data_IF_147563506762
#
_entry.id   IF_147563506762
#
_cell.length_a   1.000
_cell.length_b   1.000
_cell.length_c   1.000
_cell.angle_alpha   90.00
_cell.angle_beta   90.00
_cell.angle_gamma   90.00
#
_symmetry.space_group_name_H-M   'P 1'
#
loop_
_entity.id
_entity.type
_entity.pdbx_description
1 polymer ?
#
# COMPACT_ATOMS: atom_id res chain seq x y z
N UNK A 1 12.78 6.11 -0.06
CA UNK A 1 11.55 5.79 1.73
C UNK A 1 10.58 5.64 0.97
N UNK A 2 9.19 5.04 2.05
CA UNK A 2 8.37 4.73 1.77
C UNK A 2 7.57 5.90 1.59
N UNK A 3 6.51 5.82 0.69
CA UNK A 3 5.82 6.87 0.85
C UNK A 3 4.17 6.72 1.00
N UNK A 4 3.94 6.74 1.92
CA UNK A 4 2.20 6.62 2.62
C UNK A 4 1.24 7.07 1.55
N UNK A 5 1.35 8.26 1.26
CA UNK A 5 0.42 9.31 0.53
C UNK A 5 0.34 8.92 -0.97
N UNK A 6 1.61 7.82 -1.81
CA UNK A 6 1.23 7.34 -2.80
C UNK A 6 0.12 5.87 -2.63
N UNK A 7 0.43 5.28 -1.46
CA UNK A 7 -0.27 4.19 -1.46
C UNK A 7 -1.78 4.35 -1.32
N UNK A 8 -2.06 5.32 -0.38
CA UNK A 8 -3.44 5.88 0.27
C UNK A 8 -3.96 6.41 -1.69
N UNK A 9 -3.30 7.21 -2.64
CA UNK A 9 -3.86 8.53 -3.68
C UNK A 9 -4.23 6.53 -4.29
N UNK A 10 -3.37 6.11 -4.55
CA UNK A 10 -3.59 4.55 -5.88
C UNK A 10 -4.90 4.11 -5.19
N UNK A 11 -4.58 3.42 -4.16
CA UNK A 11 -6.52 2.66 -3.70
C UNK A 11 -7.55 3.80 -3.92
N UNK A 12 -7.26 4.75 -3.38
CA UNK A 12 -8.53 5.50 -4.16
C UNK A 12 -9.08 6.12 -5.30
N UNK A 13 -7.92 6.09 -6.54
CA UNK A 13 -7.83 5.88 -8.02
C UNK A 13 -8.76 4.50 -8.54
N UNK A 14 -8.50 3.00 -7.53
CA UNK A 14 -9.05 2.40 -7.54
C UNK A 14 -10.49 2.47 -7.56
N UNK A 15 -10.94 2.93 -6.64
CA UNK A 15 -12.32 3.12 -5.66
C UNK A 15 -12.36 2.04 -4.79
N UNK A 16 -11.58 1.95 -4.15
CA UNK A 16 -11.23 0.86 -3.06
C UNK A 16 -11.16 1.26 -1.85
N UNK A 17 -11.85 0.89 -0.55
CA UNK A 17 -11.91 1.00 0.49
C UNK A 17 -10.71 0.37 1.27
N UNK A 18 -10.38 1.14 2.05
CA UNK A 18 -9.63 0.68 2.95
C UNK A 18 -9.89 -1.07 3.58
N UNK A 19 -10.91 -1.57 3.76
CA UNK A 19 -11.16 -2.96 4.46
C UNK A 19 -11.16 -3.99 2.81
N UNK A 20 -11.50 -3.05 1.90
CA UNK A 20 -11.21 -4.13 0.87
C UNK A 20 -10.25 -4.36 0.11
N UNK A 21 -9.28 -3.45 0.45
CA UNK A 21 -7.89 -3.53 -0.11
C UNK A 21 -6.92 -4.66 1.10
N UNK A 22 -7.02 -4.36 2.15
CA UNK A 22 -6.84 -4.88 3.39
C UNK A 22 -7.38 -6.31 3.47
N UNK A 23 -8.10 -6.94 2.87
CA UNK A 23 -8.65 -8.35 2.41
C UNK A 23 -7.68 -9.05 1.20
N UNK A 24 -7.81 -7.98 0.44
CA UNK A 24 -7.06 -8.82 -0.90
C UNK A 24 -5.63 -9.10 -0.64
N UNK A 25 -4.67 -8.10 0.62
CA UNK A 25 -3.74 -7.87 1.26
C UNK A 25 -3.53 -9.20 1.90
N UNK A 26 -4.57 -9.81 2.64
CA UNK A 26 -4.37 -10.37 3.87
C UNK A 26 -3.94 -10.12 5.07
N UNK A 27 -4.59 -9.13 5.08
CA UNK A 27 -4.11 -7.93 6.85
C UNK A 27 -5.15 -7.63 7.05
N UNK A 28 -5.15 -7.72 8.20
CA UNK A 28 -5.97 -6.48 9.16
C UNK A 28 -6.37 -5.18 8.58
N UNK A 29 -7.00 -4.72 8.72
CA UNK A 29 -7.90 -3.00 8.47
C UNK A 29 -7.04 -2.03 9.67
N UNK A 30 -6.48 -2.61 10.47
CA UNK A 30 -5.55 -1.20 11.57
C UNK A 30 -4.69 -1.33 10.95
N UNK A 31 -3.89 -2.72 10.53
CA UNK A 31 -2.64 -3.18 9.82
C UNK A 31 -2.81 -2.09 8.99
N UNK A 32 -3.61 -2.24 7.67
CA UNK A 32 -3.67 -1.68 6.68
C UNK A 32 -3.81 0.17 6.78
N UNK A 33 -4.28 0.41 8.31
CA UNK A 33 -4.39 2.03 8.30
C UNK A 33 -3.20 2.66 8.54
N UNK A 34 -2.47 2.04 9.48
CA UNK A 34 -1.38 2.34 9.27
C UNK A 34 -0.46 2.62 8.56
N UNK A 35 -0.37 1.45 7.40
CA UNK A 35 0.33 1.70 5.99
C UNK A 35 0.16 3.52 5.42
N UNK A 36 -0.69 3.22 5.52
CA UNK A 36 -1.46 4.68 4.93
C UNK A 36 -1.12 6.51 5.64
N UNK A 37 -1.12 5.54 6.91
CA UNK A 37 -0.32 6.89 8.35
C UNK A 37 0.91 7.36 8.58
N UNK A 38 1.43 6.37 7.60
CA UNK A 38 2.91 6.36 7.92
C UNK A 38 3.48 5.92 9.28
N UNK A 39 2.36 5.42 10.12
CA UNK A 39 3.12 4.89 11.17
C UNK A 39 3.38 3.72 11.48
N UNK A 40 3.65 2.72 10.37
CA UNK A 40 4.25 1.49 9.88
C UNK A 40 4.38 1.25 8.23
N UNK A 41 5.12 0.54 8.05
CA UNK A 41 5.35 0.15 6.48
C UNK A 41 5.21 -1.28 6.09
N UNK A 42 4.76 -1.59 4.89
CA UNK A 42 4.81 -2.82 4.69
C UNK A 42 5.84 -3.56 4.54
N UNK A 43 5.91 -5.04 5.05
CA UNK A 43 7.12 -5.59 4.73
C UNK A 43 7.24 -5.74 3.14
N UNK A 44 8.18 -6.53 2.89
CA UNK A 44 8.59 -6.68 1.19
C UNK A 44 7.86 -7.53 0.55
N UNK A 45 7.18 -8.37 1.45
CA UNK A 45 6.06 -10.18 1.10
C UNK A 45 5.00 -8.61 0.52
N UNK A 46 4.74 -7.85 1.52
CA UNK A 46 3.56 -7.14 1.58
C UNK A 46 3.12 -6.13 0.26
N UNK A 47 4.54 -5.42 0.25
CA UNK A 47 4.83 -4.49 -0.89
C UNK A 47 4.87 -4.98 -2.15
N UNK A 48 5.09 -6.04 -2.27
CA UNK A 48 5.00 -7.08 -3.58
C UNK A 48 3.30 -7.45 -3.52
N UNK A 49 2.76 -7.77 -2.57
CA UNK A 49 0.63 -8.29 -3.13
C UNK A 49 0.84 -6.61 -3.57
N UNK A 50 1.23 -5.30 -2.72
CA UNK A 50 0.48 -3.94 -3.29
C UNK A 50 0.80 -3.60 -4.30
N UNK A 51 1.48 -3.84 -4.79
CA UNK A 51 1.72 -4.00 -6.07
C UNK A 51 1.78 -4.66 -7.30
N UNK A 52 1.12 -5.82 -7.08
CA UNK A 52 0.44 -6.52 -8.03
C UNK A 52 -1.23 -6.53 -8.09
N UNK A 53 -1.68 -5.84 -7.03
CA UNK A 53 -3.01 -5.46 -6.58
C UNK A 53 -3.32 -4.71 -7.05
N UNK A 54 -2.49 -3.03 -7.12
CA UNK A 54 -2.55 -1.72 -7.32
C UNK A 54 -2.04 -1.64 -8.86
N UNK A 55 -1.62 -2.55 -9.95
CA UNK A 55 -1.25 -2.46 -10.76
C UNK A 55 -0.03 -1.34 -10.69
N UNK A 56 0.87 -0.73 -9.64
CA UNK A 56 1.98 -0.46 -9.52
C UNK A 56 3.17 -1.08 -10.15
N UNK A 57 4.21 -0.22 -10.65
CA UNK A 57 5.56 -1.06 -10.96
C UNK A 57 6.36 -0.93 -10.03
N UNK A 58 7.06 -2.34 -9.41
CA UNK A 58 8.26 -2.68 -8.69
C UNK A 58 9.25 -1.12 -8.01
N UNK A 59 8.86 -1.21 -7.11
CA UNK A 59 9.03 0.71 -5.83
C UNK A 59 8.48 1.25 -6.04
N UNK A 60 7.45 2.00 -6.56
CA UNK A 60 6.31 2.83 -6.97
C UNK A 60 6.32 3.55 -5.52
N UNK A 61 6.24 2.60 -4.44
CA UNK A 61 5.73 3.18 -3.08
C UNK A 61 7.66 3.47 -2.42
N UNK A 62 8.30 3.57 -2.80
CA UNK A 62 9.53 4.36 -2.45
C UNK A 62 10.51 4.71 -3.84
N UNK A 63 9.79 5.28 -4.49
CA UNK A 63 10.86 5.84 -5.77
C UNK A 63 11.40 6.95 -5.28
N UNK A 64 11.19 7.94 -4.16
CA UNK A 64 11.83 8.81 -4.41
C UNK A 64 13.33 8.66 -3.57
N UNK A 65 13.66 7.44 -3.68
CA UNK A 65 14.89 6.53 -3.08
C UNK A 65 15.93 6.59 -4.44
N UNK A 66 16.93 7.05 -4.53
CA UNK A 66 17.92 7.26 -5.51
C UNK A 66 19.86 6.95 -4.99
#
# INVERSE_FOLDING_TARGET
>A
MYQPDKLKQKREELGLEQQELAELIGVSKQAYFKWEKGLSKPTKVNIAKLEKVLKIPEGYLSEDEI
#
